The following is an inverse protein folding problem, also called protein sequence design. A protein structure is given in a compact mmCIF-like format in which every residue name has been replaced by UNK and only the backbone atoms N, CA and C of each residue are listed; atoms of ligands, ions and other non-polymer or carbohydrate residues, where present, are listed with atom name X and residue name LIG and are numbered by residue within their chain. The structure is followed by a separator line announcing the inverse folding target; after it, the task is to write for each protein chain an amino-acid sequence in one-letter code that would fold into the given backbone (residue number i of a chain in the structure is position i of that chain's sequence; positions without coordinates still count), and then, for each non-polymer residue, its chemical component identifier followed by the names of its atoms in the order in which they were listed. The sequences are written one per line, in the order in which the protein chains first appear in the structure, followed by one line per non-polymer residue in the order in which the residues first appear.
data_IF_399353555101
#
_entry.id   IF_399353555101
#
_cell.length_a   1.000
_cell.length_b   1.000
_cell.length_c   1.000
_cell.angle_alpha   90.00
_cell.angle_beta   90.00
_cell.angle_gamma   90.00
#
_symmetry.space_group_name_H-M   'P 1'
#
loop_
_entity.id
_entity.type
_entity.pdbx_description
1 polymer ?
#
# COMPACT_ATOMS: atom_id res chain seq x y z
N UNK A 1 -19.91 35.00 -54.39
CA UNK A 1 -19.91 34.22 -54.18
C UNK A 1 -18.99 33.48 -52.74
N UNK A 2 -19.64 33.13 -51.88
CA UNK A 2 -19.09 32.74 -50.38
C UNK A 2 -18.30 31.34 -50.81
N UNK A 3 -17.14 30.98 -50.37
CA UNK A 3 -16.45 29.99 -49.75
C UNK A 3 -15.12 30.29 -48.71
N UNK A 4 -14.74 30.82 -47.24
CA UNK A 4 -15.44 29.91 -45.80
C UNK A 4 -14.18 28.69 -45.83
N UNK A 5 -13.72 29.11 -44.46
CA UNK A 5 -12.66 28.82 -43.57
C UNK A 5 -11.95 27.30 -44.05
N UNK A 6 -11.04 27.36 -43.46
CA UNK A 6 -11.04 26.05 -42.37
C UNK A 6 -8.75 26.42 -42.15
N UNK A 7 -9.06 27.29 -41.05
CA UNK A 7 -8.51 26.58 -39.50
C UNK A 7 -7.25 25.70 -39.62
N UNK A 8 -6.27 26.65 -38.82
CA UNK A 8 -5.21 25.69 -38.53
C UNK A 8 -5.28 24.87 -37.73
N UNK A 9 -5.37 23.36 -37.93
CA UNK A 9 -5.41 22.29 -37.30
C UNK A 9 -3.85 21.66 -36.40
N UNK A 10 -4.09 22.21 -34.93
CA UNK A 10 -3.31 22.17 -33.88
C UNK A 10 -3.60 20.96 -33.74
N UNK A 11 -2.12 19.95 -33.57
CA UNK A 11 -1.74 18.55 -33.08
C UNK A 11 -2.55 17.89 -32.50
N UNK A 12 -3.32 16.88 -31.90
CA UNK A 12 -4.04 16.31 -30.70
C UNK A 12 -2.86 16.24 -29.46
N UNK A 13 -3.06 16.84 -28.68
CA UNK A 13 -2.92 16.79 -26.84
C UNK A 13 -2.79 14.98 -26.95
N UNK A 14 -1.38 14.40 -27.05
CA UNK A 14 -1.36 12.92 -26.74
C UNK A 14 -1.80 12.89 -25.31
N UNK A 15 -3.22 12.50 -24.88
CA UNK A 15 -3.59 12.38 -23.50
C UNK A 15 -2.99 11.70 -22.87
N UNK A 16 -1.88 12.20 -21.60
CA UNK A 16 -1.19 11.36 -20.95
C UNK A 16 -1.83 10.31 -20.26
N UNK A 17 -1.78 9.14 -21.03
CA UNK A 17 -2.11 7.57 -20.40
C UNK A 17 -2.01 7.75 -18.89
N UNK A 18 -2.72 7.58 -17.57
CA UNK A 18 -2.46 7.27 -16.46
C UNK A 18 -1.32 5.91 -16.25
N UNK A 19 -0.20 6.47 -15.79
CA UNK A 19 0.49 5.15 -15.54
C UNK A 19 -0.04 4.71 -14.32
N UNK A 20 -0.51 3.68 -15.20
CA UNK A 20 -1.15 2.46 -13.78
C UNK A 20 0.03 2.03 -13.10
N UNK A 21 0.35 3.03 -12.11
CA UNK A 21 1.46 2.48 -11.11
C UNK A 21 1.16 0.70 -10.48
N UNK A 22 2.30 0.30 -10.89
CA UNK A 22 2.30 -1.57 -10.66
C UNK A 22 2.22 -1.74 -9.07
N UNK A 23 1.61 -2.93 -8.77
CA UNK A 23 2.24 -2.88 -7.04
C UNK A 23 3.47 -3.66 -7.20
N UNK A 24 4.39 -3.32 -6.20
CA UNK A 24 5.25 -3.77 -6.27
C UNK A 24 5.56 -4.86 -5.03
N UNK A 25 6.13 -6.17 -5.10
CA UNK A 25 5.86 -7.38 -4.17
C UNK A 25 6.34 -6.80 -3.04
N UNK A 26 6.34 -7.12 -2.19
CA UNK A 26 7.46 -7.50 -0.70
C UNK A 26 6.98 -8.84 0.12
N UNK A 27 7.99 -9.60 0.38
CA UNK A 27 7.84 -10.80 0.61
C UNK A 27 8.87 -10.73 2.17
N UNK A 28 7.74 -11.35 3.16
CA UNK A 28 8.31 -11.20 4.37
C UNK A 28 8.46 -12.80 4.79
N UNK A 29 9.50 -12.97 5.77
CA UNK A 29 10.15 -14.60 6.11
C UNK A 29 9.26 -14.21 7.96
N UNK A 30 8.07 -15.03 7.94
CA UNK A 30 7.74 -15.05 9.79
C UNK A 30 8.08 -16.66 10.31
N UNK A 31 8.50 -16.72 11.13
CA UNK A 31 8.61 -17.74 11.80
C UNK A 31 7.20 -18.47 12.07
N UNK A 32 7.30 -19.80 12.47
CA UNK A 32 6.04 -20.57 12.49
C UNK A 32 5.47 -19.90 13.67
N UNK A 33 6.14 -19.82 14.79
CA UNK A 33 5.16 -18.76 15.78
C UNK A 33 4.84 -17.12 16.10
N UNK A 34 5.46 -16.29 14.64
CA UNK A 34 4.73 -15.21 14.97
C UNK A 34 3.41 -15.26 13.18
N UNK A 35 4.00 -16.64 12.40
CA UNK A 35 3.13 -16.86 11.40
C UNK A 35 1.57 -17.26 12.16
N UNK A 36 1.61 -17.96 13.46
CA UNK A 36 0.32 -18.51 13.76
C UNK A 36 0.10 -17.63 14.72
N UNK A 37 0.51 -16.25 15.52
CA UNK A 37 0.10 -15.43 16.35
C UNK A 37 -0.89 -14.47 15.41
N UNK A 38 -0.12 -14.12 14.11
CA UNK A 38 -0.74 -13.08 12.96
C UNK A 38 -2.21 -13.65 12.12
N UNK A 39 -2.29 -15.41 12.29
CA UNK A 39 -3.35 -15.80 11.81
C UNK A 39 -4.21 -15.74 12.70
N UNK A 40 -4.45 -16.22 14.14
CA UNK A 40 -5.23 -15.74 15.03
C UNK A 40 -5.81 -14.49 15.46
N UNK A 41 -4.60 -13.47 15.29
CA UNK A 41 -5.04 -11.50 15.39
C UNK A 41 -6.20 -11.66 14.43
N UNK A 42 -5.72 -11.75 12.99
CA UNK A 42 -6.71 -11.88 12.01
C UNK A 42 -8.36 -12.33 11.93
N UNK A 43 -7.84 -13.16 12.65
CA UNK A 43 -9.04 -14.15 12.83
C UNK A 43 -9.84 -13.34 14.17
N UNK A 44 -9.46 -12.57 14.81
CA UNK A 44 -10.33 -11.99 16.22
C UNK A 44 -10.41 -10.22 15.80
N UNK A 45 -10.03 -9.93 14.48
CA UNK A 45 -10.18 -8.84 13.99
C UNK A 45 -10.95 -8.54 12.62
N UNK A 46 -11.31 -9.96 12.38
CA UNK A 46 -12.38 -10.26 11.35
C UNK A 46 -13.99 -10.00 12.02
N UNK A 47 -13.65 -10.78 13.21
CA UNK A 47 -14.64 -10.96 14.04
C UNK A 47 -14.76 -9.33 14.95
N UNK A 48 -14.04 -8.84 15.00
CA UNK A 48 -14.65 -7.39 15.76
C UNK A 48 -14.72 -6.46 14.32
N UNK A 49 -14.22 -6.60 13.43
CA UNK A 49 -14.58 -5.73 12.42
C UNK A 49 -15.49 -5.92 11.52
N UNK A 50 -16.68 -7.61 12.17
CA UNK A 50 -18.13 -7.58 11.59
C UNK A 50 -17.33 -8.20 9.90
N UNK A 51 -16.09 -8.55 9.65
CA UNK A 51 -15.64 -8.66 8.53
C UNK A 51 -15.70 -10.32 7.89
N UNK A 52 -15.83 -10.60 6.92
CA UNK A 52 -15.67 -12.24 6.73
C UNK A 52 -13.95 -12.92 6.50
N UNK A 53 -13.26 -11.57 6.32
CA UNK A 53 -11.99 -12.03 6.58
C UNK A 53 -11.49 -10.92 6.60
N UNK A 54 -9.91 -10.95 7.21
CA UNK A 54 -8.73 -9.84 7.38
C UNK A 54 -7.62 -10.72 7.17
N UNK A 55 -7.47 -10.28 5.39
CA UNK A 55 -5.97 -10.70 4.66
C UNK A 55 -4.72 -10.27 5.33
N UNK A 56 -3.21 -10.95 5.10
CA UNK A 56 -2.16 -10.34 5.87
C UNK A 56 -1.78 -9.47 4.48
N UNK A 57 -1.73 -9.06 3.69
CA UNK A 57 -1.67 -8.35 2.42
C UNK A 57 -2.75 -7.14 3.20
N UNK A 58 -3.69 -7.28 3.45
CA UNK A 58 -4.67 -5.96 4.02
C UNK A 58 -3.65 -5.44 5.27
N UNK A 59 -3.43 -6.37 6.57
CA UNK A 59 -3.09 -5.92 7.91
C UNK A 59 -1.68 -5.11 7.43
N UNK A 60 -0.36 -5.96 6.33
CA UNK A 60 0.60 -5.22 5.67
C UNK A 60 0.65 -3.48 5.50
N UNK A 61 -0.52 -3.68 4.44
CA UNK A 61 -0.90 -2.65 3.64
C UNK A 61 -1.20 -1.31 4.68
N UNK A 62 -2.24 -1.92 5.50
CA UNK A 62 -2.91 -0.80 6.98
C UNK A 62 -1.25 -0.54 7.73
N UNK A 63 -0.06 -1.64 8.18
CA UNK A 63 0.62 -1.30 8.84
C UNK A 63 1.50 -0.11 8.04
N UNK A 64 2.44 -0.29 6.67
CA UNK A 64 2.85 0.27 5.93
C UNK A 64 2.26 1.54 5.79
N UNK A 65 1.17 1.79 5.36
CA UNK A 65 0.22 3.21 5.51
C UNK A 65 0.68 4.37 7.02
N UNK A 66 0.35 3.27 8.03
CA UNK A 66 0.55 3.63 9.09
C UNK A 66 1.91 4.46 9.62
N UNK A 67 2.95 3.21 9.25
CA UNK A 67 3.92 4.02 9.45
C UNK A 67 4.72 4.92 8.55
N UNK A 68 4.21 5.32 7.34
CA UNK A 68 4.20 6.23 6.29
C UNK A 68 3.85 7.60 7.17
N UNK A 69 2.95 7.74 7.77
CA UNK A 69 2.03 8.71 8.61
C UNK A 69 2.02 9.20 9.99
N UNK A 70 2.55 8.46 10.80
CA UNK A 70 2.38 8.21 11.69
C UNK A 70 3.83 8.66 12.80
N UNK A 71 4.40 9.81 12.71
CA UNK A 71 6.19 9.84 13.54
C UNK A 71 6.28 9.11 14.61
N UNK A 72 5.36 8.88 15.52
CA UNK A 72 5.70 8.57 16.70
C UNK A 72 6.15 6.71 16.45
N UNK A 73 5.08 6.27 15.65
CA UNK A 73 5.20 4.71 15.30
C UNK A 73 6.26 4.91 14.54
N UNK A 74 6.90 5.84 13.97
CA UNK A 74 8.22 5.45 13.03
C UNK A 74 9.26 5.10 13.97
N UNK A 75 9.61 6.32 14.98
CA UNK A 75 10.17 6.59 15.60
C UNK A 75 10.64 5.09 16.54
N UNK A 76 9.42 4.41 17.23
CA UNK A 76 9.20 3.10 17.56
C UNK A 76 9.68 2.08 16.82
N UNK A 77 9.69 1.89 15.48
CA UNK A 77 10.16 1.06 14.30
C UNK A 77 11.81 0.95 14.30
N UNK A 78 11.93 2.16 14.21
CA UNK A 78 13.41 2.62 13.94
C UNK A 78 14.04 1.79 15.86
N UNK A 79 13.43 2.37 16.97
CA UNK A 79 14.07 1.51 18.27
C UNK A 79 14.08 0.12 18.16
N UNK A 80 13.42 -0.01 17.23
CA UNK A 80 13.08 -2.34 17.03
C UNK A 80 14.29 -2.37 16.46
N UNK A 81 14.26 -1.83 15.55
CA UNK A 81 15.22 -2.06 14.14
C UNK A 81 16.84 -2.28 14.71
N UNK A 82 16.95 -0.75 15.49
CA UNK A 82 18.33 -0.90 15.89
C UNK A 82 18.78 -1.93 16.95
N UNK A 83 17.43 -1.97 18.21
CA UNK A 83 17.92 -3.14 19.43
C UNK A 83 18.19 -4.62 18.63
N UNK A 84 17.50 -5.01 17.20
CA UNK A 84 17.99 -6.47 16.62
C UNK A 84 18.98 -6.95 16.14
N UNK A 85 20.07 -4.67 15.78
CA UNK A 85 21.13 -4.94 15.18
C UNK A 85 22.13 -5.25 16.31
N UNK A 86 21.76 -5.51 17.45
CA UNK A 86 22.62 -5.60 18.70
C UNK A 86 22.65 -6.53 19.31
N UNK A 87 21.99 -7.90 18.22
CA UNK A 87 21.97 -9.41 18.82
C UNK A 87 22.26 -10.16 17.42
#
# INVERSE_FOLDING_TARGET
MVRKRHEDGAPPTRAARPVRDKPVRHTVDLTPVQHRALAQWRTSAADDLGRIRVTSQQVLQALVTRLLADDDLTEKIRADLDQQREL
#
